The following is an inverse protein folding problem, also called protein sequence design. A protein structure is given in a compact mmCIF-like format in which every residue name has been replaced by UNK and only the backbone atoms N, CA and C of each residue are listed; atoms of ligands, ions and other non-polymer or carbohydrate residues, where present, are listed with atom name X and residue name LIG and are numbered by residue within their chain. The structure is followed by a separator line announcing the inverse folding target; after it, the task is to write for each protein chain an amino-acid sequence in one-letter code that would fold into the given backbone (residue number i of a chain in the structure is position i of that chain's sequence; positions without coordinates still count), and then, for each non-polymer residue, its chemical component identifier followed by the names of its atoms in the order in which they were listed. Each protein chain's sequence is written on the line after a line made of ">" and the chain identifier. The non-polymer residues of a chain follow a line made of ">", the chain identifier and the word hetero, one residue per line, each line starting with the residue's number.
data_IF_693032696673
#
_entry.id   IF_693032696673
#
_cell.length_a   1.000
_cell.length_b   1.000
_cell.length_c   1.000
_cell.angle_alpha   90.00
_cell.angle_beta   90.00
_cell.angle_gamma   90.00
#
_symmetry.space_group_name_H-M   'P 1'
#
loop_
_entity.id
_entity.type
_entity.pdbx_description
1 polymer ?
#
# COMPACT_ATOMS: atom_id res chain seq x y z
N UNK A 1 -17.23 -2.09 -2.62
CA UNK A 1 -16.25 -0.68 -0.91
C UNK A 1 -15.85 -1.93 -0.27
N UNK A 2 -14.66 -2.78 -0.95
CA UNK A 2 -14.47 -3.90 0.96
C UNK A 2 -13.98 -3.38 1.50
N UNK A 3 -13.05 -2.39 1.84
CA UNK A 3 -12.41 -1.92 3.04
C UNK A 3 -13.13 -0.63 3.80
N UNK A 4 -14.42 -0.03 3.16
CA UNK A 4 -15.16 0.92 4.47
C UNK A 4 -15.17 0.48 5.77
N UNK A 5 -14.51 1.72 6.68
CA UNK A 5 -14.31 1.29 7.65
C UNK A 5 -13.19 1.02 8.64
N UNK A 6 -12.25 0.96 7.39
CA UNK A 6 -10.38 0.77 7.91
C UNK A 6 -10.15 2.33 8.44
N UNK A 7 -9.10 2.76 9.28
CA UNK A 7 -8.79 3.54 9.83
C UNK A 7 -8.37 4.70 9.12
N UNK A 8 -7.71 4.65 7.64
CA UNK A 8 -7.35 5.63 6.80
C UNK A 8 -7.02 4.75 5.35
N UNK A 9 -7.67 5.95 4.65
CA UNK A 9 -7.19 5.30 3.23
C UNK A 9 -6.87 6.69 2.53
N UNK A 10 -5.61 6.15 1.96
CA UNK A 10 -4.81 7.10 0.73
C UNK A 10 -5.69 6.91 -0.22
N UNK A 11 -6.50 7.35 -1.40
CA UNK A 11 -7.52 7.34 -2.47
C UNK A 11 -6.64 8.47 -3.44
N UNK A 12 -6.50 7.87 -4.43
CA UNK A 12 -6.26 9.25 -5.93
C UNK A 12 -7.07 9.91 -6.87
N UNK A 13 -7.25 11.41 -6.59
CA UNK A 13 -7.92 11.82 -7.34
C UNK A 13 -8.75 11.89 -8.30
N UNK A 14 -8.39 10.34 -9.23
CA UNK A 14 -9.53 10.26 -10.07
C UNK A 14 -10.03 9.31 -9.42
N UNK A 15 -9.94 8.41 -8.56
CA UNK A 15 -10.93 7.54 -8.00
C UNK A 15 -11.95 8.36 -6.99
N UNK A 16 -11.31 9.51 -6.17
CA UNK A 16 -12.47 10.16 -5.55
C UNK A 16 -13.57 10.39 -6.51
N UNK A 17 -13.44 11.68 -7.70
CA UNK A 17 -14.11 11.76 -8.02
C UNK A 17 -15.16 10.29 -8.93
N UNK A 18 -14.40 9.44 -9.07
CA UNK A 18 -15.25 8.02 -9.67
C UNK A 18 -16.11 7.88 -8.25
N UNK A 19 -15.60 7.91 -7.00
CA UNK A 19 -16.66 7.62 -5.67
C UNK A 19 -17.69 8.61 -5.77
N UNK A 20 -17.17 9.60 -5.63
CA UNK A 20 -18.39 10.90 -5.74
C UNK A 20 -19.54 10.96 -6.97
N UNK A 21 -19.12 10.05 -7.75
CA UNK A 21 -20.13 10.12 -8.84
C UNK A 21 -20.99 8.56 -8.47
N UNK A 22 -20.54 7.92 -7.82
CA UNK A 22 -21.40 6.62 -7.40
C UNK A 22 -22.44 7.04 -6.30
N UNK A 23 -23.83 6.55 -6.87
CA UNK A 23 -25.38 6.38 -6.03
C UNK A 23 -24.96 4.91 -5.63
N UNK A 24 -24.76 4.47 -4.63
CA UNK A 24 -24.49 3.25 -4.32
C UNK A 24 -24.66 2.92 -2.45
N UNK A 25 -25.36 2.54 -2.17
CA UNK A 25 -25.19 2.23 -0.59
C UNK A 25 -23.47 1.46 0.05
N UNK A 26 -23.16 2.02 0.61
CA UNK A 26 -21.78 2.24 1.50
C UNK A 26 -21.27 1.87 2.60
N UNK A 27 -22.32 0.33 3.01
CA UNK A 27 -22.38 -0.26 4.28
C UNK A 27 -20.58 -0.29 4.80
N UNK A 28 -20.46 -0.27 6.05
CA UNK A 28 -19.16 -0.29 6.92
C UNK A 28 -18.92 -1.84 6.67
N UNK A 29 -17.79 -2.53 6.12
CA UNK A 29 -16.94 -3.58 6.13
C UNK A 29 -16.01 -4.11 7.18
N UNK A 30 -15.75 -2.72 7.74
CA UNK A 30 -14.31 -3.23 8.56
C UNK A 30 -15.03 -2.28 9.91
N UNK A 31 -15.24 -3.29 11.19
CA UNK A 31 -15.18 -2.56 12.48
C UNK A 31 -14.04 -3.44 13.73
N UNK A 32 -14.25 -2.69 14.57
CA UNK A 32 -12.68 -2.78 16.14
C UNK A 32 -13.90 -4.32 16.42
N UNK A 33 -15.20 -4.34 16.53
CA UNK A 33 -16.20 -5.73 17.25
C UNK A 33 -15.31 -6.47 16.39
N UNK A 34 -14.73 -6.23 15.20
CA UNK A 34 -14.87 -7.90 14.33
C UNK A 34 -13.75 -8.16 14.60
N UNK A 35 -12.41 -7.75 15.52
CA UNK A 35 -11.19 -8.13 15.51
C UNK A 35 -11.49 -8.67 17.18
N UNK A 36 -12.18 -8.44 17.66
CA UNK A 36 -12.58 -8.93 19.11
C UNK A 36 -13.08 -10.22 18.91
N UNK A 37 -14.10 -10.33 18.18
CA UNK A 37 -14.51 -11.62 17.50
C UNK A 37 -14.29 -12.73 17.17
N UNK A 38 -13.06 -12.27 16.69
CA UNK A 38 -11.44 -13.26 15.71
C UNK A 38 -10.69 -14.40 17.04
N UNK A 39 -10.30 -14.74 16.13
CA UNK A 39 -9.89 -16.06 17.21
C UNK A 39 -8.29 -15.33 17.23
N UNK A 40 -8.10 -15.42 18.54
CA UNK A 40 -6.98 -14.44 19.35
C UNK A 40 -5.21 -14.82 18.40
N UNK A 41 -5.12 -14.01 17.49
CA UNK A 41 -3.66 -14.94 16.38
C UNK A 41 -2.60 -13.95 17.90
N UNK A 42 -1.68 -15.20 17.78
CA UNK A 42 -0.41 -15.02 18.70
C UNK A 42 0.18 -13.60 18.16
N UNK A 43 0.87 -12.89 19.09
CA UNK A 43 1.87 -12.11 18.68
C UNK A 43 3.17 -12.73 18.52
N UNK A 44 3.65 -12.46 17.19
CA UNK A 44 4.89 -12.75 16.98
C UNK A 44 5.84 -11.97 16.80
N UNK A 45 6.95 -12.06 16.88
CA UNK A 45 8.58 -11.47 17.17
C UNK A 45 9.81 -12.25 16.55
N UNK A 46 9.70 -11.79 15.52
CA UNK A 46 11.03 -12.00 14.55
C UNK A 46 12.14 -10.95 14.54
N UNK A 47 13.48 -11.54 14.81
CA UNK A 47 14.13 -11.61 14.34
C UNK A 47 14.55 -11.11 12.80
N UNK A 48 15.91 -10.84 12.77
CA UNK A 48 15.90 -10.36 11.22
C UNK A 48 16.19 -11.78 10.19
N UNK A 49 16.69 -12.86 11.27
CA UNK A 49 16.70 -13.92 10.35
C UNK A 49 15.67 -14.56 10.02
N UNK A 50 14.56 -14.52 10.70
CA UNK A 50 13.44 -15.50 10.79
C UNK A 50 12.80 -14.51 9.44
N UNK A 51 12.65 -12.88 9.67
CA UNK A 51 12.08 -11.99 8.89
C UNK A 51 12.50 -12.41 7.54
N UNK A 52 13.80 -12.56 7.14
CA UNK A 52 14.43 -12.81 5.62
C UNK A 52 13.87 -14.21 5.13
N UNK A 53 13.73 -15.07 6.22
CA UNK A 53 13.42 -16.27 6.01
C UNK A 53 11.80 -16.08 5.30
N UNK A 54 11.05 -15.96 6.24
CA UNK A 54 9.50 -15.30 5.78
C UNK A 54 9.23 -14.43 4.25
N UNK A 55 10.25 -13.74 4.26
CA UNK A 55 10.73 -12.84 2.95
C UNK A 55 10.77 -13.71 2.04
N UNK A 56 11.59 -14.79 1.90
CA UNK A 56 12.09 -15.76 0.72
C UNK A 56 10.66 -16.46 0.83
N UNK A 57 9.86 -16.49 1.47
CA UNK A 57 9.00 -17.71 0.92
C UNK A 57 7.59 -16.98 0.93
N UNK A 58 6.81 -15.75 0.56
CA UNK A 58 6.23 -14.80 0.17
C UNK A 58 6.89 -14.52 -1.37
N UNK A 59 6.53 -15.34 -2.26
CA UNK A 59 6.78 -14.93 -3.82
C UNK A 59 6.18 -13.97 -4.28
N UNK A 60 5.17 -12.97 -3.97
CA UNK A 60 4.40 -11.95 -4.01
C UNK A 60 5.38 -11.22 -3.41
N UNK A 61 5.51 -10.62 -2.37
CA UNK A 61 6.53 -9.90 -1.35
C UNK A 61 7.67 -9.23 -2.38
N UNK A 62 8.62 -10.56 -2.55
CA UNK A 62 9.47 -10.91 -3.76
C UNK A 62 9.73 -10.08 -4.67
N UNK A 63 8.78 -10.30 -5.19
CA UNK A 63 7.96 -9.69 -6.91
C UNK A 63 7.65 -8.00 -6.39
N UNK A 64 7.38 -7.84 -5.78
CA UNK A 64 6.63 -6.57 -5.60
C UNK A 64 7.59 -5.19 -4.90
N UNK A 65 8.21 -5.91 -3.81
CA UNK A 65 8.99 -4.86 -3.38
C UNK A 65 10.01 -4.20 -3.99
N UNK A 66 11.10 -5.22 -4.58
CA UNK A 66 12.10 -4.69 -5.19
C UNK A 66 11.61 -3.60 -6.48
N UNK A 67 10.82 -4.27 -7.46
CA UNK A 67 9.72 -3.47 -8.14
C UNK A 67 9.71 -2.38 -8.16
N UNK A 68 8.62 -1.84 -6.91
CA UNK A 68 8.72 -0.83 -6.50
C UNK A 68 9.76 0.02 -6.22
N UNK A 69 10.72 -0.50 -5.16
CA UNK A 69 12.25 0.51 -5.26
C UNK A 69 12.59 1.32 -6.19
N UNK A 70 13.00 0.30 -7.25
CA UNK A 70 13.52 0.07 -8.71
C UNK A 70 12.70 1.53 -9.39
N UNK A 71 11.22 1.26 -9.27
CA UNK A 71 10.35 2.26 -9.95
C UNK A 71 10.45 3.86 -9.08
N UNK A 72 10.71 3.68 -7.76
CA UNK A 72 10.61 5.00 -7.10
C UNK A 72 12.21 6.32 -7.49
N UNK A 73 13.14 4.65 -7.51
CA UNK A 73 14.49 5.14 -8.43
C UNK A 73 14.62 5.80 -9.35
N UNK A 74 14.03 5.05 -10.32
CA UNK A 74 13.39 5.53 -12.17
C UNK A 74 13.01 6.99 -11.82
N UNK A 75 11.83 6.95 -11.27
CA UNK A 75 10.84 8.18 -10.61
C UNK A 75 12.20 9.45 -10.17
N UNK A 76 12.83 9.76 -9.06
CA UNK A 76 13.62 10.42 -9.08
C UNK A 76 14.78 10.35 -10.02
N UNK A 77 15.36 9.58 -10.97
CA UNK A 77 16.70 9.80 -11.90
C UNK A 77 15.79 10.95 -12.98
N UNK A 78 14.67 10.09 -13.09
CA UNK A 78 13.74 10.93 -14.20
C UNK A 78 13.52 12.71 -14.26
N UNK A 79 13.14 12.79 -12.60
CA UNK A 79 13.38 14.27 -12.15
C UNK A 79 14.42 14.92 -12.46
N UNK A 80 15.29 14.52 -11.75
CA UNK A 80 16.92 14.88 -12.23
C UNK A 80 17.14 15.18 -13.16
N UNK A 81 17.20 14.89 -14.12
CA UNK A 81 17.21 14.80 -15.42
C UNK A 81 16.68 16.20 -16.02
N UNK A 82 15.03 15.85 -15.61
CA UNK A 82 14.17 17.22 -16.16
C UNK A 82 14.92 18.55 -15.35
N UNK A 83 15.14 18.36 -14.55
CA UNK A 83 15.78 19.97 -13.42
C UNK A 83 17.36 20.15 -14.22
N UNK A 84 17.62 19.58 -14.59
CA UNK A 84 19.17 19.31 -15.05
C UNK A 84 18.05 20.41 -16.38
N UNK A 85 17.88 19.90 -17.16
CA UNK A 85 17.30 20.83 -18.86
C UNK A 85 16.49 21.83 -18.62
N UNK A 86 16.25 21.70 -17.56
CA UNK A 86 15.73 22.95 -17.17
C UNK A 86 16.46 24.16 -16.64
N UNK A 87 17.31 23.84 -16.25
CA UNK A 87 18.45 24.86 -15.58
C UNK A 87 19.50 25.22 -16.96
N UNK A 88 19.54 23.82 -17.90
CA UNK A 88 20.72 24.65 -18.97
C UNK A 88 19.93 25.54 -20.23
N UNK A 89 18.84 25.70 -20.18
CA UNK A 89 18.24 26.84 -20.28
C UNK A 89 17.66 28.34 -20.01
#
# INVERSE_FOLDING_TARGET
>A
MALAGCDLLTIAPNLIDELAAMDIDVPRQLSPSMSMDMQAMSQVSLTHEEFSAAYQQDTVTQDLLPKGIDGFIGARDELAKTLAALRGQ
#
